data_IF_214596813345
#
_entry.id   IF_214596813345
#
_cell.length_a   1.000
_cell.length_b   1.000
_cell.length_c   1.000
_cell.angle_alpha   90.00
_cell.angle_beta   90.00
_cell.angle_gamma   90.00
#
_symmetry.space_group_name_H-M   'P 1'
#
loop_
_entity.id
_entity.type
_entity.pdbx_description
1 polymer ?
#
# COMPACT_ATOMS: atom_id res chain seq x y z
N UNK A 1 -9.03 -10.83 -38.89
CA UNK A 1 -8.49 -11.62 -37.57
C UNK A 1 -7.94 -12.85 -37.44
N UNK A 2 -6.64 -12.92 -37.57
CA UNK A 2 -6.59 -14.26 -37.26
C UNK A 2 -6.82 -15.31 -36.24
N UNK A 3 -7.66 -16.54 -36.85
CA UNK A 3 -7.96 -17.24 -35.58
C UNK A 3 -7.09 -17.39 -34.55
N UNK A 4 -7.59 -17.34 -33.61
CA UNK A 4 -6.92 -17.58 -32.06
C UNK A 4 -6.22 -18.48 -31.77
N UNK A 5 -5.40 -19.12 -31.48
CA UNK A 5 -4.79 -20.74 -31.71
C UNK A 5 -5.08 -20.85 -30.13
N UNK A 6 -6.50 -22.02 -29.72
CA UNK A 6 -6.18 -22.13 -28.47
C UNK A 6 -5.58 -23.24 -28.19
N UNK A 7 -4.82 -23.52 -28.65
CA UNK A 7 -3.45 -24.56 -28.15
C UNK A 7 -2.11 -24.21 -28.16
N UNK A 8 -1.19 -24.84 -27.39
CA UNK A 8 0.31 -24.40 -27.22
C UNK A 8 0.09 -23.36 -26.44
N UNK A 9 1.61 -23.16 -26.41
CA UNK A 9 2.47 -22.54 -25.25
C UNK A 9 1.90 -20.62 -24.70
N UNK A 10 1.40 -20.15 -26.22
CA UNK A 10 1.02 -18.87 -25.92
C UNK A 10 -0.34 -18.92 -25.79
N UNK A 11 -1.15 -20.36 -25.74
CA UNK A 11 -2.17 -20.47 -25.04
C UNK A 11 -2.40 -20.48 -23.59
N UNK A 12 -1.32 -21.62 -23.49
CA UNK A 12 -1.21 -21.74 -22.07
C UNK A 12 -0.58 -20.65 -21.14
N UNK A 13 0.33 -20.24 -21.07
CA UNK A 13 0.70 -18.69 -20.76
C UNK A 13 -0.18 -18.22 -20.77
N UNK A 14 -1.54 -18.02 -21.04
CA UNK A 14 -2.65 -16.95 -20.73
C UNK A 14 -3.31 -17.57 -19.35
N UNK A 15 -3.22 -18.91 -19.13
CA UNK A 15 -4.09 -19.32 -17.46
C UNK A 15 -2.85 -19.66 -16.40
N UNK A 16 -3.16 -19.18 -15.74
CA UNK A 16 -2.48 -20.03 -14.65
C UNK A 16 -3.05 -21.38 -13.72
N UNK A 17 -4.03 -21.35 -13.53
CA UNK A 17 -4.96 -22.27 -13.04
C UNK A 17 -6.15 -22.68 -14.32
N UNK A 18 -6.75 -24.00 -13.68
CA UNK A 18 -8.16 -24.85 -14.20
C UNK A 18 -8.93 -23.33 -14.15
N UNK A 19 -8.92 -22.67 -12.89
CA UNK A 19 -10.20 -21.70 -12.46
C UNK A 19 -9.89 -20.88 -13.54
N UNK A 20 -9.10 -19.94 -13.58
CA UNK A 20 -8.84 -19.41 -14.69
C UNK A 20 -9.29 -19.24 -15.82
N UNK A 21 -9.24 -20.38 -16.68
CA UNK A 21 -9.54 -20.89 -18.01
C UNK A 21 -11.35 -21.35 -17.73
N UNK A 22 -11.49 -22.05 -16.89
CA UNK A 22 -13.24 -22.15 -16.63
C UNK A 22 -14.08 -21.21 -16.57
N UNK A 23 -13.54 -19.57 -15.54
CA UNK A 23 -14.21 -18.63 -15.61
C UNK A 23 -13.90 -18.24 -16.30
N UNK A 24 -13.02 -17.45 -17.29
CA UNK A 24 -12.73 -16.57 -18.51
C UNK A 24 -14.23 -17.75 -19.69
N UNK A 25 -13.74 -18.77 -20.13
CA UNK A 25 -14.66 -19.48 -20.69
C UNK A 25 -16.15 -19.22 -20.47
N UNK A 26 -16.51 -19.42 -19.33
CA UNK A 26 -17.69 -18.86 -19.21
C UNK A 26 -18.45 -18.22 -19.25
N UNK A 27 -17.78 -16.69 -19.30
CA UNK A 27 -18.22 -15.27 -18.70
C UNK A 27 -18.34 -14.31 -20.13
N UNK A 28 -16.92 -15.21 -21.47
CA UNK A 28 -16.68 -14.55 -22.65
C UNK A 28 -17.61 -15.63 -23.56
N UNK A 29 -17.56 -16.82 -23.44
CA UNK A 29 -18.07 -17.86 -24.43
C UNK A 29 -19.41 -18.48 -24.34
N UNK A 30 -20.42 -18.62 -25.16
CA UNK A 30 -20.43 -18.29 -26.55
C UNK A 30 -20.48 -16.72 -26.70
N UNK A 31 -19.62 -16.09 -27.14
CA UNK A 31 -19.79 -14.42 -27.76
C UNK A 31 -20.61 -13.92 -28.00
N UNK A 32 -21.74 -14.77 -28.26
CA UNK A 32 -23.27 -14.26 -28.92
C UNK A 32 -24.17 -14.78 -27.84
N UNK A 33 -23.91 -15.73 -27.11
CA UNK A 33 -24.89 -16.35 -26.02
C UNK A 33 -23.96 -16.85 -24.64
N UNK A 34 -23.40 -15.32 -24.15
CA UNK A 34 -22.85 -16.10 -22.42
C UNK A 34 -23.85 -16.74 -21.68
N UNK A 35 -23.04 -17.28 -20.60
CA UNK A 35 -24.00 -18.37 -20.19
C UNK A 35 -25.02 -19.22 -20.86
N UNK A 36 -24.88 -19.15 -21.77
CA UNK A 36 -26.20 -19.83 -22.76
C UNK A 36 -25.97 -21.86 -22.37
N UNK A 37 -24.86 -22.17 -22.27
CA UNK A 37 -24.45 -23.43 -21.77
C UNK A 37 -24.46 -23.97 -20.56
N UNK A 38 -24.66 -25.14 -19.86
CA UNK A 38 -24.65 -25.38 -18.98
C UNK A 38 -23.56 -26.08 -18.21
N UNK A 39 -23.32 -25.90 -16.66
CA UNK A 39 -21.91 -25.65 -15.97
C UNK A 39 -21.25 -26.80 -16.46
N UNK A 40 -21.82 -28.12 -16.96
CA UNK A 40 -21.07 -29.51 -17.47
C UNK A 40 -20.30 -28.89 -18.24
N UNK A 41 -20.87 -28.54 -19.70
CA UNK A 41 -20.69 -28.21 -20.98
C UNK A 41 -19.50 -27.60 -20.55
N UNK A 42 -19.33 -26.27 -19.97
CA UNK A 42 -18.16 -25.14 -19.50
C UNK A 42 -17.25 -26.41 -19.19
N UNK A 43 -17.55 -27.05 -18.13
CA UNK A 43 -16.58 -28.02 -17.54
C UNK A 43 -15.96 -29.05 -18.56
N UNK A 44 -16.63 -29.47 -19.45
CA UNK A 44 -16.50 -30.07 -20.52
C UNK A 44 -15.47 -29.74 -21.27
N UNK A 45 -15.78 -28.15 -21.92
CA UNK A 45 -14.77 -27.60 -22.70
C UNK A 45 -13.93 -27.21 -21.78
N UNK A 46 -13.26 -26.58 -20.65
CA UNK A 46 -12.39 -26.44 -20.52
C UNK A 46 -11.27 -27.98 -20.11
N UNK A 47 -12.42 -29.17 -20.08
CA UNK A 47 -11.14 -30.13 -19.95
C UNK A 47 -10.86 -30.86 -21.11
N UNK A 48 -11.71 -30.04 -22.05
CA UNK A 48 -11.06 -30.91 -23.95
C UNK A 48 -9.92 -29.37 -24.15
N UNK A 49 -9.99 -28.23 -23.29
CA UNK A 49 -8.78 -27.50 -23.57
C UNK A 49 -7.62 -27.79 -23.03
N UNK A 50 -7.63 -28.37 -21.95
CA UNK A 50 -6.94 -28.58 -20.85
C UNK A 50 -5.89 -29.98 -22.16
N UNK A 51 -6.89 -31.19 -22.30
CA UNK A 51 -6.02 -32.15 -22.91
C UNK A 51 -5.72 -31.88 -24.50
N UNK A 52 -5.97 -30.99 -25.03
CA UNK A 52 -5.44 -30.22 -26.35
C UNK A 52 -4.24 -29.22 -26.06
N UNK A 53 -3.63 -28.86 -24.99
CA UNK A 53 -2.76 -28.09 -24.33
C UNK A 53 -1.75 -29.65 -23.80
N UNK A 54 -2.52 -30.40 -23.66
CA UNK A 54 -0.96 -31.90 -23.39
C UNK A 54 -1.28 -32.00 -22.13
N UNK A 55 -2.42 -31.44 -21.08
CA UNK A 55 -2.57 -31.88 -19.73
C UNK A 55 -2.78 -32.93 -19.66
N UNK A 56 -2.73 -34.13 -18.63
CA UNK A 56 -3.39 -35.61 -19.05
C UNK A 56 -4.67 -35.63 -18.41
N UNK A 57 -5.42 -36.54 -18.73
CA UNK A 57 -6.60 -36.55 -17.89
C UNK A 57 -6.47 -37.14 -16.60
N UNK A 58 -7.62 -36.73 -15.77
CA UNK A 58 -7.52 -37.23 -14.22
C UNK A 58 -8.78 -38.37 -14.25
N UNK A 59 -8.65 -39.23 -13.10
CA UNK A 59 -9.76 -40.25 -13.07
C UNK A 59 -10.74 -40.42 -12.79
N UNK A 60 -11.27 -38.45 -12.00
CA UNK A 60 -12.41 -37.95 -12.00
C UNK A 60 -12.88 -37.08 -12.84
N UNK A 61 -14.02 -36.85 -12.93
CA UNK A 61 -14.57 -35.54 -13.89
C UNK A 61 -14.12 -34.21 -13.37
N UNK A 62 -13.81 -33.00 -14.43
CA UNK A 62 -13.81 -31.97 -13.67
C UNK A 62 -15.41 -31.11 -12.92
N UNK A 63 -15.14 -31.11 -11.87
CA UNK A 63 -16.39 -30.50 -10.82
C UNK A 63 -16.17 -29.18 -10.57
N UNK A 64 -17.00 -28.16 -10.67
CA UNK A 64 -17.37 -26.90 -10.54
C UNK A 64 -16.96 -26.82 -8.65
N UNK A 65 -15.44 -26.99 -8.64
CA UNK A 65 -14.93 -26.75 -7.59
C UNK A 65 -14.01 -25.63 -7.43
N UNK A 66 -14.18 -24.13 -7.14
CA UNK A 66 -13.39 -23.24 -7.48
C UNK A 66 -11.93 -23.61 -6.75
N UNK A 67 -12.14 -23.62 -5.37
CA UNK A 67 -11.05 -23.93 -4.36
C UNK A 67 -10.18 -25.09 -5.14
N UNK A 68 -10.60 -26.16 -5.68
CA UNK A 68 -9.89 -27.17 -6.25
C UNK A 68 -9.15 -26.83 -7.53
N UNK A 69 -9.70 -26.29 -8.44
CA UNK A 69 -9.53 -25.71 -9.75
C UNK A 69 -8.23 -24.58 -9.40
N UNK A 70 -8.30 -23.55 -8.60
CA UNK A 70 -7.34 -22.82 -8.48
C UNK A 70 -5.81 -23.52 -7.82
N UNK A 71 -5.98 -24.82 -7.45
CA UNK A 71 -4.63 -25.32 -7.54
C UNK A 71 -4.10 -26.30 -8.03
N UNK A 72 -5.25 -26.33 -9.63
CA UNK A 72 -4.70 -27.17 -10.24
C UNK A 72 -4.12 -26.09 -11.78
N UNK A 73 -2.64 -25.99 -11.23
CA UNK A 73 -2.19 -24.82 -11.73
C UNK A 73 -1.44 -25.55 -13.12
N UNK A 74 -1.86 -24.60 -14.23
CA UNK A 74 -1.44 -25.28 -15.61
C UNK A 74 0.19 -24.52 -15.83
N UNK A 75 0.81 -23.24 -15.01
CA UNK A 75 1.66 -22.74 -15.55
C UNK A 75 2.84 -22.93 -14.02
N UNK A 76 3.65 -23.80 -13.54
CA UNK A 76 3.91 -24.01 -12.63
C UNK A 76 4.76 -22.41 -12.04
N UNK A 77 5.07 -22.36 -10.69
CA UNK A 77 5.66 -20.85 -10.42
C UNK A 77 7.16 -21.24 -10.41
N UNK A 78 8.67 -20.73 -10.02
CA UNK A 78 9.37 -20.86 -9.73
C UNK A 78 9.36 -21.28 -8.12
N UNK A 79 10.60 -21.90 -7.40
CA UNK A 79 10.29 -22.18 -6.14
C UNK A 79 10.35 -20.52 -5.41
N UNK A 80 9.65 -21.30 -4.24
CA UNK A 80 9.78 -20.25 -3.24
C UNK A 80 11.22 -19.48 -2.89
N UNK A 81 11.59 -18.20 -3.11
CA UNK A 81 13.21 -17.95 -2.60
C UNK A 81 12.70 -16.56 -1.71
N UNK A 82 13.93 -16.74 -0.51
CA UNK A 82 13.90 -15.99 0.67
C UNK A 82 13.09 -14.38 0.37
N UNK A 83 13.04 -13.94 1.73
CA UNK A 83 12.10 -12.35 1.75
C UNK A 83 12.95 -11.20 0.64
N UNK A 84 11.99 -10.50 0.29
CA UNK A 84 12.56 -9.32 -0.47
C UNK A 84 12.50 -7.97 0.36
N UNK A 85 13.78 -7.20 -0.22
CA UNK A 85 13.95 -5.91 0.20
C UNK A 85 12.85 -4.81 0.54
N UNK A 86 12.46 -4.17 1.53
CA UNK A 86 11.62 -3.01 1.44
C UNK A 86 12.26 -1.63 0.78
N UNK A 87 12.95 -1.34 0.20
CA UNK A 87 13.56 -0.55 -0.76
C UNK A 87 13.03 -0.59 -2.26
N UNK A 88 12.66 0.38 -2.42
CA UNK A 88 11.90 0.46 -4.11
C UNK A 88 13.20 0.46 -5.70
N UNK A 89 14.32 1.20 -4.44
CA UNK A 89 15.17 1.27 -5.68
C UNK A 89 15.92 -0.53 -5.97
N UNK A 90 15.73 -1.30 -5.09
CA UNK A 90 16.62 -2.58 -5.14
C UNK A 90 15.25 -3.50 -5.39
N UNK A 91 14.23 -2.48 -6.09
CA UNK A 91 12.56 -3.75 -6.57
C UNK A 91 11.80 -4.72 -6.07
N UNK A 92 10.70 -4.72 -6.27
CA UNK A 92 10.19 -5.62 -4.96
C UNK A 92 9.78 -6.73 -5.75
N UNK A 93 10.03 -7.22 -7.21
CA UNK A 93 9.22 -8.54 -8.13
C UNK A 93 10.91 -8.44 -8.91
N UNK A 94 10.22 -9.95 -9.39
CA UNK A 94 11.66 -10.71 -10.14
C UNK A 94 11.24 -9.84 -11.97
N UNK A 95 11.69 -9.71 -12.91
CA UNK A 95 11.39 -9.45 -14.57
C UNK A 95 10.10 -11.17 -14.80
N UNK A 96 11.12 -11.94 -14.35
CA UNK A 96 10.24 -13.32 -14.81
C UNK A 96 9.12 -13.24 -14.04
N UNK A 97 8.76 -12.63 -12.81
CA UNK A 97 6.97 -12.67 -12.16
C UNK A 97 6.33 -11.72 -12.88
N UNK A 98 6.95 -10.93 -12.93
CA UNK A 98 5.80 -9.39 -14.10
C UNK A 98 5.97 -9.91 -15.35
N UNK A 99 6.47 -10.71 -15.90
CA UNK A 99 6.44 -11.42 -17.61
C UNK A 99 5.08 -12.31 -17.18
N UNK A 100 5.00 -13.26 -16.02
CA UNK A 100 3.54 -14.12 -15.76
C UNK A 100 2.44 -13.28 -15.84
N UNK A 101 2.63 -12.64 -14.75
CA UNK A 101 1.79 -11.62 -14.17
C UNK A 101 0.90 -10.95 -15.54
N UNK A 102 1.62 -10.67 -16.47
CA UNK A 102 1.19 -10.03 -17.55
C UNK A 102 0.54 -10.53 -18.51
N UNK A 103 0.61 -12.26 -18.60
CA UNK A 103 -0.36 -13.03 -18.98
C UNK A 103 -1.94 -13.60 -18.64
N UNK A 104 -1.75 -13.33 -17.01
CA UNK A 104 -2.63 -13.09 -16.52
C UNK A 104 -3.59 -12.09 -16.14
N UNK A 105 -3.42 -11.04 -16.61
CA UNK A 105 -3.30 -9.35 -16.39
C UNK A 105 -4.36 -9.37 -18.07
N UNK A 106 -4.00 -10.03 -19.01
CA UNK A 106 -4.20 -10.30 -20.35
C UNK A 106 -5.71 -10.98 -20.32
N UNK A 107 -5.44 -12.15 -19.68
CA UNK A 107 -6.80 -13.18 -19.44
C UNK A 107 -7.87 -12.69 -18.87
N UNK A 108 -7.75 -11.99 -17.42
CA UNK A 108 -8.59 -11.39 -16.53
C UNK A 108 -9.00 -10.28 -16.41
N UNK A 109 -8.16 -9.22 -16.41
CA UNK A 109 -8.19 -7.78 -16.35
C UNK A 109 -8.26 -6.59 -17.07
N UNK A 110 -7.38 -7.33 -18.55
CA UNK A 110 -7.61 -6.54 -19.56
C UNK A 110 -8.85 -6.36 -20.24
N UNK A 111 -9.84 -6.87 -20.22
CA UNK A 111 -10.99 -6.78 -20.71
C UNK A 111 -11.60 -5.01 -20.29
N UNK A 112 -10.97 -4.83 -19.09
CA UNK A 112 -11.74 -3.93 -18.29
C UNK A 112 -10.51 -2.69 -18.36
N UNK A 113 -9.25 -3.17 -18.00
CA UNK A 113 -8.37 -2.43 -17.79
C UNK A 113 -7.00 -2.45 -18.38
N UNK A 114 -6.64 -1.24 -17.96
CA UNK A 114 -5.41 -0.68 -19.14
C UNK A 114 -4.27 -0.89 -18.31
N UNK A 115 -3.02 -1.50 -18.06
CA UNK A 115 -2.08 -1.01 -17.87
C UNK A 115 -0.80 -0.29 -18.03
N UNK A 116 -0.72 -0.39 -19.27
CA UNK A 116 -0.02 0.75 -19.93
C UNK A 116 -0.13 2.22 -20.85
N UNK A 117 -1.22 2.62 -20.50
CA UNK A 117 -1.48 4.00 -21.09
C UNK A 117 -2.28 4.78 -20.36
N UNK A 118 -1.88 6.06 -19.79
CA UNK A 118 -2.08 6.98 -18.95
C UNK A 118 -2.93 7.48 -19.80
N UNK A 119 -2.79 8.28 -20.85
CA UNK A 119 -4.00 8.96 -21.45
C UNK A 119 -5.15 7.66 -22.05
N UNK A 120 -5.04 6.92 -22.09
CA UNK A 120 -6.35 6.36 -22.18
C UNK A 120 -7.56 7.18 -21.91
N UNK A 121 -8.23 8.03 -22.43
CA UNK A 121 -9.45 8.81 -22.24
C UNK A 121 -10.54 8.39 -22.06
N UNK A 122 -11.28 8.83 -20.62
CA UNK A 122 -12.35 8.15 -20.15
C UNK A 122 -13.57 8.63 -21.40
N UNK A 123 -13.55 7.85 -22.52
CA UNK A 123 -14.65 8.57 -23.65
C UNK A 123 -14.36 9.56 -24.52
N UNK A 124 -14.03 8.94 -25.80
CA UNK A 124 -13.33 9.78 -26.95
C UNK A 124 -14.23 9.09 -28.44
N UNK A 125 -15.80 8.78 -28.06
CA UNK A 125 -16.58 9.02 -29.26
C UNK A 125 -16.30 8.02 -30.65
N UNK A 126 -15.31 6.93 -30.21
CA UNK A 126 -15.12 5.93 -31.37
C UNK A 126 -16.18 5.01 -31.35
N UNK A 127 -17.20 4.32 -32.49
CA UNK A 127 -17.99 3.17 -32.70
C UNK A 127 -17.36 1.88 -31.69
N UNK A 128 -17.80 1.41 -31.42
CA UNK A 128 -17.53 0.07 -30.46
C UNK A 128 -16.99 -0.91 -31.18
N UNK A 129 -15.26 -1.06 -31.38
CA UNK A 129 -14.66 -2.00 -31.74
C UNK A 129 -14.72 -2.77 -30.73
N UNK A 130 -14.26 -4.27 -31.20
CA UNK A 130 -13.88 -5.26 -30.74
C UNK A 130 -12.57 -5.17 -29.96
N UNK A 131 -12.75 -5.22 -28.56
CA UNK A 131 -11.58 -4.39 -28.08
C UNK A 131 -11.74 -4.71 -26.37
N UNK A 132 -10.59 -4.01 -25.83
CA UNK A 132 -10.65 -4.46 -24.08
C UNK A 132 -11.78 -2.26 -24.00
N UNK A 133 -12.56 -2.96 -22.97
CA UNK A 133 -13.55 -2.14 -22.05
C UNK A 133 -14.79 -2.28 -21.52
N UNK A 134 -15.60 -1.20 -21.20
CA UNK A 134 -16.82 -1.93 -20.26
C UNK A 134 -17.90 -1.05 -21.56
N UNK A 135 -18.96 -1.41 -22.06
CA UNK A 135 -20.00 -0.84 -22.67
C UNK A 135 -20.87 -0.37 -21.40
N UNK A 136 -21.29 1.30 -21.82
CA UNK A 136 -21.65 1.73 -20.65
C UNK A 136 -22.63 2.46 -22.04
N UNK A 137 -23.95 2.20 -22.32
CA UNK A 137 -24.62 3.17 -23.44
C UNK A 137 -23.81 2.98 -24.85
N UNK A 138 -23.68 4.44 -25.26
CA UNK A 138 -22.84 4.99 -26.36
C UNK A 138 -21.57 4.75 -26.26
N UNK A 139 -21.15 4.51 -25.22
CA UNK A 139 -19.59 5.00 -24.86
C UNK A 139 -19.19 3.25 -23.98
N UNK A 140 -17.27 3.09 -24.75
CA UNK A 140 -16.63 1.98 -24.16
C UNK A 140 -15.74 2.67 -23.44
N UNK A 141 -16.29 2.12 -21.82
CA UNK A 141 -15.26 2.78 -20.83
C UNK A 141 -14.08 1.64 -20.62
N UNK A 142 -12.89 2.23 -20.72
CA UNK A 142 -11.88 1.63 -20.19
C UNK A 142 -10.85 1.95 -18.82
N UNK A 143 -10.76 1.24 -18.27
CA UNK A 143 -10.35 1.69 -16.48
C UNK A 143 -8.65 1.82 -16.53
N UNK A 144 -8.22 2.98 -17.01
CA UNK A 144 -6.67 2.96 -17.28
C UNK A 144 -6.16 2.92 -15.64
N UNK A 145 -4.81 1.79 -15.22
CA UNK A 145 -4.72 1.83 -13.90
C UNK A 145 -3.43 2.57 -13.59
N UNK A 146 -3.11 3.41 -14.92
CA UNK A 146 -1.31 3.95 -14.96
C UNK A 146 -2.15 5.83 -14.37
N UNK A 147 -3.14 5.59 -14.37
CA UNK A 147 -3.92 7.25 -13.50
C UNK A 147 -3.31 7.16 -12.00
N UNK A 148 -3.62 8.31 -11.37
CA UNK A 148 -4.36 8.83 -10.23
C UNK A 148 -5.13 8.37 -9.38
N UNK A 149 -5.65 7.21 -10.32
CA UNK A 149 -6.62 6.44 -9.46
C UNK A 149 -6.60 4.64 -8.78
N UNK A 150 -5.48 4.73 -9.54
CA UNK A 150 -4.56 3.19 -9.15
C UNK A 150 -4.13 3.15 -7.93
N UNK A 151 -3.68 4.53 -7.39
CA UNK A 151 -3.06 4.46 -6.47
C UNK A 151 -3.90 5.63 -5.23
N UNK A 152 -4.95 6.08 -5.12
CA UNK A 152 -5.77 6.44 -4.72
C UNK A 152 -5.95 5.69 -3.64
N UNK A 153 -5.40 6.37 -2.48
CA UNK A 153 -5.81 5.63 -0.95
C UNK A 153 -5.15 4.48 -0.97
N UNK A 154 -3.86 3.97 -1.81
CA UNK A 154 -3.16 2.40 -1.87
C UNK A 154 -1.61 3.19 -1.73
N UNK A 155 -0.98 3.08 -0.11
CA UNK A 155 0.16 2.82 0.05
C UNK A 155 1.63 2.18 0.27
N UNK A 156 0.85 1.31 -0.20
CA UNK A 156 1.82 0.18 -0.20
C UNK A 156 1.77 -0.99 -1.59
N UNK A 157 2.31 -1.85 -1.45
CA UNK A 157 2.37 -2.94 -2.33
C UNK A 157 1.25 -4.27 -2.27
N UNK A 158 1.43 -3.85 -0.67
CA UNK A 158 0.02 -4.88 0.10
C UNK A 158 -1.23 -4.40 -0.15
N UNK A 159 -1.16 -3.08 0.19
CA UNK A 159 -2.64 -2.44 -0.38
C UNK A 159 -3.23 -2.49 -1.78
N UNK A 160 -1.83 -2.46 -2.82
CA UNK A 160 -2.45 -2.95 -4.05
C UNK A 160 -2.57 -4.44 -4.20
N UNK A 161 -1.76 -5.18 -3.76
CA UNK A 161 -2.72 -6.71 -3.46
C UNK A 161 -3.51 -7.07 -3.21
N UNK A 162 -4.03 -6.27 -1.49
CA UNK A 162 -5.02 -7.09 -1.25
C UNK A 162 -6.42 -6.17 -1.97
N UNK A 163 -6.28 -5.01 -2.29
CA UNK A 163 -7.04 -4.49 -3.77
C UNK A 163 -7.48 -5.13 -4.61
N UNK A 164 -6.32 -5.65 -5.35
CA UNK A 164 -6.47 -6.54 -6.43
C UNK A 164 -7.37 -7.88 -6.31
N UNK A 165 -6.53 -8.47 -5.21
CA UNK A 165 -7.07 -9.97 -4.98
C UNK A 165 -9.05 -9.61 -4.20
N UNK A 166 -9.04 -8.86 -3.46
CA UNK A 166 -10.82 -8.92 -3.13
C UNK A 166 -11.54 -8.18 -4.01
N UNK A 167 -11.16 -7.35 -4.84
CA UNK A 167 -12.20 -6.97 -6.02
C UNK A 167 -11.87 -6.98 -7.52
N UNK A 168 -10.79 -8.14 -8.03
CA UNK A 168 -10.93 -8.15 -9.23
C UNK A 168 -10.80 -9.64 -8.98
N UNK A 169 -11.10 -10.83 -9.89
CA UNK A 169 -12.25 -10.32 -11.47
C UNK A 169 -13.38 -9.25 -10.76
N UNK A 170 -14.31 -8.51 -11.36
CA UNK A 170 -15.03 -7.72 -10.72
C UNK A 170 -16.37 -8.41 -10.43
N UNK A 171 -16.68 -9.48 -10.90
CA UNK A 171 -17.77 -10.53 -10.86
C UNK A 171 -17.61 -11.77 -10.08
N UNK A 172 -15.91 -12.25 -10.05
CA UNK A 172 -15.73 -13.40 -9.23
C UNK A 172 -14.02 -12.82 -8.47
N UNK A 173 -14.47 -11.94 -7.59
CA UNK A 173 -13.39 -11.67 -6.60
C UNK A 173 -12.94 -13.07 -5.89
N UNK A 174 -11.67 -12.89 -5.46
CA UNK A 174 -10.50 -14.00 -5.47
C UNK A 174 -10.57 -15.08 -6.25
N UNK A 175 -11.00 -14.87 -7.31
CA UNK A 175 -10.68 -15.85 -8.35
C UNK A 175 -9.76 -16.57 -8.68
N UNK A 176 -8.71 -16.05 -8.77
CA UNK A 176 -7.74 -16.30 -9.15
C UNK A 176 -6.45 -16.98 -7.88
N UNK A 177 -5.30 -17.71 -7.68
CA UNK A 177 -4.57 -17.98 -7.04
C UNK A 177 -4.04 -17.02 -6.21
N UNK A 178 -3.59 -17.21 -4.95
CA UNK A 178 -2.87 -16.30 -4.72
C UNK A 178 -1.38 -15.68 -5.00
N UNK A 179 -1.09 -17.20 -6.30
CA UNK A 179 0.63 -16.52 -6.88
C UNK A 179 0.37 -15.43 -8.03
N UNK A 180 -1.63 -16.14 -9.18
CA UNK A 180 -1.80 -15.05 -9.99
C UNK A 180 -1.46 -13.81 -9.67
N UNK A 181 -2.26 -13.54 -7.89
CA UNK A 181 -2.54 -12.21 -8.10
C UNK A 181 -1.00 -11.71 -7.32
N UNK A 182 -0.33 -12.36 -7.26
CA UNK A 182 1.15 -12.01 -6.47
C UNK A 182 1.93 -11.47 -8.11
N UNK A 183 1.98 -12.11 -8.91
CA UNK A 183 2.35 -12.20 -10.26
C UNK A 183 1.87 -11.08 -11.26
N UNK A 184 0.40 -10.52 -11.06
CA UNK A 184 -0.31 -9.91 -11.71
C UNK A 184 0.60 -8.19 -10.34
N UNK A 185 0.71 -8.39 -9.51
CA UNK A 185 0.85 -7.15 -8.79
C UNK A 185 2.04 -6.99 -9.46
N UNK A 186 3.19 -7.75 -9.57
CA UNK A 186 4.21 -7.46 -9.61
C UNK A 186 4.32 -6.63 -11.01
N UNK A 187 3.44 -7.34 -12.19
CA UNK A 187 3.46 -6.65 -13.44
C UNK A 187 2.83 -5.48 -13.59
N UNK A 188 1.81 -5.13 -12.55
CA UNK A 188 1.57 -3.39 -12.59
C UNK A 188 2.40 -2.93 -11.41
N UNK A 189 3.12 -2.77 -11.37
CA UNK A 189 4.68 -2.39 -10.48
C UNK A 189 4.95 -2.07 -11.65
N UNK A 190 6.02 -3.29 -12.61
CA UNK A 190 6.44 -2.88 -13.86
C UNK A 190 6.08 -1.74 -14.58
N UNK A 191 4.65 -2.16 -15.02
CA UNK A 191 3.97 -0.98 -15.57
C UNK A 191 3.87 0.40 -15.32
N UNK A 192 3.87 0.24 -14.38
CA UNK A 192 4.11 2.05 -13.42
C UNK A 192 5.98 2.46 -13.10
N UNK A 193 6.50 1.29 -13.91
CA UNK A 193 7.42 1.98 -14.25
C UNK A 193 8.36 1.35 -12.96
N UNK A 194 8.59 0.63 -11.85
CA UNK A 194 9.35 0.50 -10.51
C UNK A 194 10.05 -0.71 -10.99
N UNK A 195 11.42 -0.78 -10.63
CA UNK A 195 12.55 -1.54 -11.17
C UNK A 195 12.32 -3.08 -10.73
N UNK A 196 12.67 -4.12 -11.38
CA UNK A 196 12.53 -5.57 -11.06
C UNK A 196 13.80 -5.29 -10.13
N UNK A 197 13.58 -6.09 -8.94
CA UNK A 197 14.68 -6.75 -7.92
C UNK A 197 15.29 -8.55 -8.53
N UNK A 198 15.93 -8.69 -7.69
CA UNK A 198 16.37 -10.15 -7.49
C UNK A 198 15.79 -11.09 -6.75
N UNK A 199 14.44 -10.94 -6.20
CA UNK A 199 13.81 -11.68 -5.40
C UNK A 199 11.95 -11.42 -5.48
N UNK A 200 11.34 -13.05 -5.72
CA UNK A 200 9.76 -12.56 -6.32
C UNK A 200 9.35 -12.07 -4.79
N UNK A 201 8.11 -11.19 -5.64
CA UNK A 201 7.41 -10.83 -4.42
C UNK A 201 6.38 -11.62 -3.91
N UNK A 202 6.37 -12.10 -2.66
CA UNK A 202 5.35 -13.40 -1.77
C UNK A 202 4.57 -13.02 -1.07
N UNK A 203 3.57 -13.96 -0.98
CA UNK A 203 2.43 -13.65 0.32
C UNK A 203 2.41 -13.41 1.53
N UNK A 204 3.70 -12.43 1.83
CA UNK A 204 4.08 -12.23 3.01
C UNK A 204 3.07 -10.75 3.07
N UNK A 205 2.30 -10.71 3.63
CA UNK A 205 1.29 -9.27 3.52
C UNK A 205 1.72 -8.11 4.58
N UNK A 206 2.09 -8.46 5.67
CA UNK A 206 3.32 -7.93 6.81
C UNK A 206 4.76 -7.07 5.63
N UNK A 207 5.24 -7.76 5.04
CA UNK A 207 6.50 -7.43 4.14
C UNK A 207 6.00 -6.66 3.01
N UNK A 208 4.71 -6.58 2.79
CA UNK A 208 4.12 -5.85 0.96
C UNK A 208 3.62 -4.78 1.63
N UNK A 209 3.08 -4.86 2.82
CA UNK A 209 2.81 -3.88 3.59
C UNK A 209 3.94 -2.26 3.92
N UNK A 210 5.23 -3.09 4.07
CA UNK A 210 5.93 -1.97 3.80
C UNK A 210 6.93 -1.75 2.77
N UNK A 211 6.47 -2.04 1.70
CA UNK A 211 7.04 -1.79 0.43
C UNK A 211 6.14 -0.52 0.34
N UNK A 212 6.50 0.47 0.41
CA UNK A 212 5.99 2.04 0.21
C UNK A 212 5.90 2.47 -1.23
N UNK A 213 4.63 2.57 -2.12
CA UNK A 213 4.30 2.92 -3.35
C UNK A 213 4.89 5.05 -3.16
N UNK A 214 5.43 5.30 -4.31
CA UNK A 214 5.16 6.41 -4.44
C UNK A 214 4.43 7.44 -4.78
N UNK A 215 3.80 8.14 -3.81
CA UNK A 215 3.04 8.69 -4.70
C UNK A 215 3.26 10.29 -5.30
N UNK A 216 2.89 10.32 -5.99
CA UNK A 216 3.00 11.58 -6.91
C UNK A 216 2.95 12.79 -6.15
N UNK A 217 3.89 14.26 -6.52
CA UNK A 217 4.28 15.36 -5.76
C UNK A 217 4.99 15.10 -4.36
N UNK A 218 4.86 14.01 -3.90
CA UNK A 218 5.03 13.14 -2.54
C UNK A 218 6.63 12.99 -2.78
N UNK A 219 7.52 13.08 -2.00
CA UNK A 219 8.94 12.14 -1.46
C UNK A 219 9.14 11.90 -0.04
N UNK A 220 9.14 10.80 -0.20
CA UNK A 220 9.67 9.55 1.03
C UNK A 220 10.77 9.92 1.77
N UNK A 221 10.40 10.12 2.65
CA UNK A 221 11.02 10.58 4.01
C UNK A 221 11.50 8.94 4.66
N UNK A 222 10.75 7.92 4.35
CA UNK A 222 11.67 7.00 5.06
C UNK A 222 11.61 5.65 3.97
N UNK A 223 12.50 5.03 4.19
CA UNK A 223 12.36 4.14 2.51
C UNK A 223 12.38 2.85 3.38
N UNK A 224 11.71 2.17 4.54
CA UNK A 224 12.09 1.07 4.89
C UNK A 224 13.13 0.41 4.88
N UNK A 225 14.38 0.65 5.04
CA UNK A 225 15.41 -0.02 4.90
C UNK A 225 16.68 0.35 5.23
N UNK A 226 16.67 1.72 5.54
CA UNK A 226 17.65 2.82 6.34
C UNK A 226 17.13 3.85 7.29
N UNK A 227 17.66 4.26 7.78
CA UNK A 227 17.70 6.08 8.22
C UNK A 227 18.37 7.28 7.34
N UNK A 228 18.69 6.82 6.13
CA UNK A 228 19.16 8.13 5.35
C UNK A 228 18.34 9.66 4.86
N UNK A 229 18.86 10.53 5.32
CA UNK A 229 17.91 11.66 5.46
C UNK A 229 17.23 11.51 7.25
N UNK A 230 16.99 11.14 7.77
CA UNK A 230 16.67 11.21 9.35
C UNK A 230 17.70 11.35 10.35
N UNK A 231 17.94 11.81 11.63
CA UNK A 231 18.41 12.07 12.56
C UNK A 231 17.45 11.87 13.99
N UNK A 232 18.78 11.87 15.01
CA UNK A 232 18.83 11.89 16.56
C UNK A 232 18.88 12.37 17.11
N UNK A 233 18.02 12.64 18.55
CA UNK A 233 18.56 13.13 20.05
C UNK A 233 17.63 12.19 20.97
N UNK A 234 18.27 11.58 21.54
CA UNK A 234 17.67 11.16 22.84
C UNK A 234 18.68 11.29 24.26
N UNK A 235 17.50 11.47 25.41
CA UNK A 235 18.65 11.52 26.31
C UNK A 235 17.72 12.68 27.45
N UNK A 236 18.16 13.60 27.98
CA UNK A 236 17.61 14.36 29.46
C UNK A 236 17.82 15.98 29.19
N UNK A 237 17.24 16.54 28.41
CA UNK A 237 16.60 17.81 28.59
C UNK A 237 17.76 18.64 28.20
N UNK A 238 19.13 17.92 27.21
CA UNK A 238 19.96 18.79 26.70
C UNK A 238 20.53 18.98 25.13
N UNK A 239 21.39 20.01 24.86
CA UNK A 239 21.34 19.70 23.17
C UNK A 239 22.59 18.21 23.05
N UNK A 240 22.33 18.03 21.68
CA UNK A 240 22.95 17.08 21.12
C UNK A 240 24.73 17.23 21.61
N UNK A 241 25.42 16.23 21.77
CA UNK A 241 27.02 15.87 22.14
C UNK A 241 27.72 16.83 20.58
N UNK A 242 28.46 17.50 20.86
CA UNK A 242 29.47 17.54 21.46
C UNK A 242 29.08 18.72 22.80
N UNK A 243 28.08 19.57 22.28
CA UNK A 243 27.68 20.86 23.06
C UNK A 243 27.05 20.44 24.32
N UNK A 244 26.69 19.54 24.33
CA UNK A 244 25.32 19.24 25.65
C UNK A 244 25.23 17.66 25.69
N UNK A 245 24.73 17.08 27.01
CA UNK A 245 24.59 15.20 27.13
C UNK A 245 23.79 14.49 25.97
N UNK A 246 22.90 15.33 25.02
CA UNK A 246 22.43 14.30 23.90
C UNK A 246 22.99 13.68 23.03
N UNK A 247 22.57 12.19 22.99
CA UNK A 247 22.61 11.23 22.49
C UNK A 247 22.54 11.57 20.78
N UNK A 248 23.34 10.91 19.89
CA UNK A 248 22.58 11.04 18.40
C UNK A 248 22.24 9.77 17.81
N UNK A 249 23.03 8.72 18.70
CA UNK A 249 22.42 6.84 18.57
C UNK A 249 21.49 6.94 18.59
N UNK A 250 20.91 6.30 17.57
CA UNK A 250 19.70 5.55 17.37
C UNK A 250 19.12 4.32 18.83
N UNK A 251 20.27 4.13 18.55
CA UNK A 251 20.67 2.74 19.70
C UNK A 251 19.27 1.81 19.81
N UNK A 252 19.15 1.11 20.80
CA UNK A 252 17.66 0.28 20.92
C UNK A 252 16.48 1.11 20.81
N UNK A 253 16.58 2.27 20.62
CA UNK A 253 15.19 3.29 20.78
C UNK A 253 14.56 3.32 20.14
N UNK A 254 15.36 3.25 18.49
CA UNK A 254 15.10 3.26 17.26
C UNK A 254 15.54 2.52 16.57
N UNK A 255 14.84 1.34 16.07
CA UNK A 255 15.17 0.23 14.79
C UNK A 255 14.42 -0.19 13.95
N UNK A 256 15.14 -0.94 13.18
CA UNK A 256 13.73 -0.64 11.22
C UNK A 256 13.30 -2.49 11.94
N UNK A 257 12.18 -2.74 11.62
CA UNK A 257 11.56 -4.09 11.54
C UNK A 257 10.83 -3.73 10.98
N UNK A 258 10.86 -5.07 9.82
CA UNK A 258 9.96 -5.11 8.57
C UNK A 258 9.28 -3.86 7.91
N UNK A 259 10.42 -2.95 7.56
CA UNK A 259 10.38 -2.00 6.77
C UNK A 259 9.60 -0.98 7.70
N UNK A 260 9.23 -0.86 8.52
CA UNK A 260 8.74 0.03 9.63
C UNK A 260 9.53 0.47 10.57
N UNK A 261 9.64 1.79 11.36
CA UNK A 261 10.77 2.37 12.30
C UNK A 261 9.41 1.80 13.43
N UNK A 262 10.36 1.00 14.37
CA UNK A 262 9.81 0.84 16.02
C UNK A 262 10.78 1.94 16.63
N UNK A 263 9.66 2.47 17.84
CA UNK A 263 10.22 3.48 18.58
C UNK A 263 9.73 2.35 19.33
N UNK A 264 10.87 2.39 20.98
CA UNK A 264 10.31 1.84 21.77
C UNK A 264 10.10 2.59 22.97
N UNK A 265 9.93 4.16 22.99
CA UNK A 265 9.78 5.39 23.98
C UNK A 265 10.50 5.62 24.91
N UNK A 266 12.18 4.60 24.65
CA UNK A 266 12.88 4.94 25.99
C UNK A 266 14.81 4.57 25.60
N UNK A 267 15.20 5.56 25.98
CA UNK A 267 15.17 6.57 26.91
C UNK A 267 13.52 8.27 25.82
N UNK A 268 13.74 9.37 26.30
CA UNK A 268 13.02 10.14 25.82
C UNK A 268 13.45 10.53 24.83
N UNK A 269 13.35 10.93 24.09
CA UNK A 269 13.92 11.77 22.15
C UNK A 269 12.79 11.75 21.38
N UNK A 270 13.74 11.97 20.12
CA UNK A 270 13.01 12.01 19.06
C UNK A 270 14.04 11.61 17.72
N UNK A 271 13.22 11.04 17.14
CA UNK A 271 14.19 10.86 15.39
C UNK A 271 13.53 12.16 14.36
N UNK A 272 14.36 13.05 14.07
CA UNK A 272 13.82 13.60 13.08
C UNK A 272 14.57 13.93 11.48
N UNK A 273 13.81 14.74 10.57
CA UNK A 273 14.22 15.20 9.51
C UNK A 273 15.78 16.19 9.04
N UNK A 274 16.18 15.56 8.28
CA UNK A 274 17.58 16.39 8.02
C UNK A 274 16.71 17.85 7.52
N UNK A 275 16.05 17.64 6.59
CA UNK A 275 15.57 18.63 5.82
C UNK A 275 14.56 19.37 6.65
N UNK A 276 14.56 20.76 6.48
CA UNK A 276 13.46 21.96 7.44
C UNK A 276 12.58 21.92 6.25
N UNK A 277 10.92 22.09 6.89
CA UNK A 277 9.73 22.60 6.36
C UNK A 277 8.88 23.68 6.84
N UNK A 278 8.03 24.55 6.01
CA UNK A 278 7.31 24.97 6.54
C UNK A 278 5.48 24.97 5.79
N UNK A 279 5.91 24.67 4.98
CA UNK A 279 4.54 25.02 3.72
C UNK A 279 4.29 23.15 3.58
N UNK A 280 3.81 22.50 3.97
CA UNK A 280 4.11 20.77 3.23
C UNK A 280 2.40 19.79 3.43
N UNK A 281 2.35 19.05 2.86
CA UNK A 281 2.05 18.09 3.71
C UNK A 281 2.73 16.66 3.31
N UNK A 282 2.51 16.30 4.88
CA UNK A 282 3.68 15.33 5.60
C UNK A 282 1.94 13.97 5.95
N UNK A 283 2.23 12.96 4.95
CA UNK A 283 1.57 11.51 5.21
C UNK A 283 2.38 10.25 5.68
N UNK A 284 1.77 9.87 6.70
CA UNK A 284 2.72 8.83 7.66
C UNK A 284 1.41 7.42 8.10
N UNK A 285 1.88 6.31 8.59
CA UNK A 285 1.18 5.26 9.18
C UNK A 285 1.90 5.26 10.41
N UNK A 286 1.22 5.34 11.78
CA UNK A 286 0.97 5.02 13.08
C UNK A 286 0.02 3.79 13.79
N UNK A 287 1.33 3.08 14.28
CA UNK A 287 0.69 1.84 15.03
C UNK A 287 1.27 1.80 16.67
N UNK A 288 0.00 2.00 17.62
CA UNK A 288 0.58 1.83 18.40
C UNK A 288 0.50 0.77 18.98
N UNK A 289 1.30 0.19 19.96
CA UNK A 289 1.67 -1.36 20.20
C UNK A 289 0.93 -1.45 21.50
N UNK A 290 -0.04 -2.47 21.62
CA UNK A 290 -0.89 -2.95 22.81
C UNK A 290 0.41 -3.24 23.86
N UNK A 291 0.16 -3.40 25.22
CA UNK A 291 0.56 -3.49 26.06
C UNK A 291 0.56 -5.12 26.95
N UNK A 292 1.16 -5.93 27.03
CA UNK A 292 1.42 -7.42 28.40
C UNK A 292 0.39 -7.05 29.10
N UNK A 293 -0.60 -8.11 29.49
CA UNK A 293 -1.78 -7.84 30.36
C UNK A 293 -2.66 -6.98 30.47
N UNK A 294 -2.97 -6.05 29.18
CA UNK A 294 -4.06 -5.15 29.09
C UNK A 294 -5.48 -6.05 29.64
N UNK A 295 -6.40 -5.67 29.89
CA UNK A 295 -7.56 -5.90 29.82
C UNK A 295 -8.85 -5.37 29.33
N UNK A 296 -8.10 -4.18 28.77
CA UNK A 296 -9.66 -3.74 27.53
C UNK A 296 -8.25 -2.60 27.36
N UNK A 297 -9.00 -1.43 25.81
CA UNK A 297 -7.95 -0.47 25.45
C UNK A 297 -7.91 0.40 26.38
N UNK A 298 -9.07 0.60 27.36
CA UNK A 298 -8.84 1.66 28.33
C UNK A 298 -7.63 1.85 29.61
N UNK A 299 -6.87 0.84 29.43
CA UNK A 299 -5.90 0.33 30.47
C UNK A 299 -4.75 1.07 29.46
N UNK A 300 -5.02 1.30 28.42
CA UNK A 300 -3.83 1.73 27.40
C UNK A 300 -3.72 3.37 27.78
N UNK A 301 -2.01 4.00 28.50
CA UNK A 301 -1.28 4.86 28.07
C UNK A 301 -0.07 4.96 27.30
N UNK A 302 0.08 5.76 26.13
CA UNK A 302 1.00 6.11 25.67
C UNK A 302 1.64 6.96 25.54
N UNK A 303 2.63 7.57 25.22
CA UNK A 303 3.06 8.72 24.61
C UNK A 303 4.02 8.95 23.70
N UNK A 304 3.44 9.87 22.81
CA UNK A 304 4.39 10.52 21.22
C UNK A 304 4.06 11.40 20.51
N UNK A 305 4.32 11.74 19.32
CA UNK A 305 4.22 13.15 18.91
C UNK A 305 4.82 13.18 18.05
N UNK A 306 3.88 14.11 16.71
CA UNK A 306 4.80 14.61 15.75
C UNK A 306 4.87 15.82 16.04
N UNK A 307 6.24 16.23 15.82
CA UNK A 307 7.01 17.77 16.28
C UNK A 307 6.84 18.77 14.69
N UNK A 308 6.51 19.15 14.96
CA UNK A 308 6.90 20.65 13.85
C UNK A 308 7.75 21.44 14.29
N UNK A 309 8.04 22.73 12.99
CA UNK A 309 8.79 23.47 13.18
C UNK A 309 10.06 23.85 14.02
N UNK A 310 10.51 22.18 14.60
CA UNK A 310 11.98 22.40 15.54
C UNK A 310 13.06 23.19 14.18
N UNK A 311 13.60 24.33 15.07
CA UNK A 311 14.79 24.50 14.87
C UNK A 311 15.59 24.75 16.12
N UNK A 312 15.90 24.55 17.37
CA UNK A 312 16.50 24.15 18.07
C UNK A 312 16.48 23.11 19.62
N UNK A 313 17.38 22.32 19.13
CA UNK A 313 17.17 20.61 19.47
C UNK A 313 17.57 20.52 20.92
N UNK A 314 16.90 20.28 21.84
CA UNK A 314 16.85 19.82 23.14
C UNK A 314 15.79 18.41 23.30
N UNK A 315 15.79 17.74 24.60
CA UNK A 315 14.79 16.63 24.44
C UNK A 315 13.70 17.70 25.08
N UNK A 316 12.58 17.97 23.82
CA UNK A 316 11.23 18.81 23.72
C UNK A 316 11.56 20.11 23.40
N UNK A 317 12.12 19.91 22.63
CA UNK A 317 12.20 21.78 21.74
C UNK A 317 11.15 22.43 21.09
N UNK A 318 10.84 23.58 21.29
CA UNK A 318 10.17 24.73 21.16
C UNK A 318 9.18 24.56 19.57
N UNK A 319 8.07 23.95 20.09
CA UNK A 319 7.81 23.15 18.85
C UNK A 319 5.97 23.70 18.71
N UNK A 320 5.29 23.12 17.14
CA UNK A 320 3.98 22.82 17.46
C UNK A 320 4.17 21.14 17.77
N UNK A 321 3.38 20.35 18.58
CA UNK A 321 3.36 19.18 18.52
C UNK A 321 1.74 18.52 18.09
N UNK A 322 1.63 18.02 17.53
CA UNK A 322 0.64 17.11 17.28
C UNK A 322 0.93 15.72 17.92
N UNK A 323 -0.02 15.55 19.31
CA UNK A 323 0.21 15.04 20.49
C UNK A 323 -0.03 13.40 19.95
N UNK A 324 0.52 12.61 20.65
CA UNK A 324 0.35 11.12 20.38
C UNK A 324 0.18 10.12 22.10
N UNK A 325 0.02 11.32 22.97
CA UNK A 325 -1.04 10.53 23.79
C UNK A 325 -1.89 9.75 23.35
N UNK A 326 -2.15 8.57 23.61
CA UNK A 326 -3.37 8.11 22.75
C UNK A 326 -4.87 8.83 23.02
N UNK A 327 -5.71 8.63 24.16
CA UNK A 327 -6.59 9.81 24.14
C UNK A 327 -6.39 10.94 23.25
N UNK A 328 -5.89 11.46 23.52
CA UNK A 328 -5.53 12.95 22.56
C UNK A 328 -5.02 12.89 21.99
N UNK A 329 -5.14 11.70 21.13
CA UNK A 329 -3.85 11.93 19.67
C UNK A 329 -4.28 12.49 18.82
N UNK A 330 -3.31 13.51 18.19
CA UNK A 330 -3.79 14.12 16.83
C UNK A 330 -3.95 15.52 17.31
N UNK A 331 -4.45 15.84 18.81
CA UNK A 331 -4.43 17.42 19.36
C UNK A 331 -3.46 17.94 19.06
N UNK A 332 -3.15 19.19 19.50
CA UNK A 332 -2.40 20.53 19.48
C UNK A 332 -1.34 20.27 20.82
N UNK A 333 -0.54 20.07 21.04
CA UNK A 333 0.39 20.37 22.44
C UNK A 333 1.33 21.49 22.00
N UNK A 334 1.20 22.95 22.26
CA UNK A 334 2.55 23.91 22.05
C UNK A 334 3.48 24.07 22.95
N UNK A 335 4.68 23.36 22.79
CA UNK A 335 5.71 23.40 23.37
C UNK A 335 6.29 24.85 23.23
N UNK A 336 6.60 25.88 24.36
CA UNK A 336 7.22 26.98 24.48
C UNK A 336 6.64 27.74 23.32
N UNK A 337 5.32 27.76 22.97
CA UNK A 337 4.65 28.22 21.70
C UNK A 337 3.06 28.73 22.36
N UNK A 338 2.53 29.48 21.66
CA UNK A 338 1.34 29.43 21.79
C UNK A 338 0.49 29.31 20.31
N UNK A 339 -0.35 28.42 20.18
CA UNK A 339 -1.52 28.40 18.88
C UNK A 339 -2.94 28.24 18.88
N UNK A 340 -3.77 28.79 18.57
CA UNK A 340 -4.89 28.78 18.48
C UNK A 340 -5.49 27.02 17.86
N UNK A 341 -6.22 26.29 18.22
CA UNK A 341 -6.85 25.47 17.74
C UNK A 341 -7.76 25.19 18.16
N UNK A 342 -8.84 24.09 17.42
CA UNK A 342 -9.79 23.47 17.57
C UNK A 342 -9.05 21.76 17.65
N UNK A 343 -10.10 20.98 18.34
CA UNK A 343 -10.09 19.57 18.37
C UNK A 343 -11.26 18.53 18.51
N UNK A 344 -11.74 17.87 17.48
CA UNK A 344 -13.17 17.12 17.36
C UNK A 344 -12.49 15.54 18.33
N UNK A 345 -12.76 15.53 19.61
CA UNK A 345 -12.48 14.19 19.93
C UNK A 345 -13.38 13.19 19.23
N UNK A 346 -14.53 13.45 19.35
CA UNK A 346 -15.98 12.54 18.71
C UNK A 346 -15.16 11.94 17.27
N UNK A 347 -15.00 12.69 16.73
CA UNK A 347 -14.35 12.41 15.24
C UNK A 347 -13.33 11.74 15.38
N UNK A 348 -12.37 12.07 16.43
CA UNK A 348 -11.01 11.00 16.53
C UNK A 348 -11.39 10.03 17.21
N UNK A 349 -12.10 9.86 17.88
CA UNK A 349 -12.72 8.35 18.35
C UNK A 349 -13.35 7.25 17.37
N UNK A 350 -14.12 7.83 16.82
CA UNK A 350 -14.71 7.30 15.58
C UNK A 350 -14.14 6.78 14.34
N UNK A 351 -13.36 7.44 14.33
CA UNK A 351 -11.97 7.29 13.44
C UNK A 351 -10.57 6.48 13.33
N UNK A 352 -10.44 6.68 14.81
CA UNK A 352 -9.41 5.54 15.38
C UNK A 352 -9.60 4.20 15.24
N UNK A 353 -8.45 3.13 14.43
CA UNK A 353 -8.74 1.97 14.77
C UNK A 353 -7.97 1.41 15.80
N UNK A 354 -8.51 0.47 16.07
CA UNK A 354 -8.51 -0.73 17.00
C UNK A 354 -7.05 -0.12 17.66
N UNK A 355 -6.46 -0.79 18.92
CA UNK A 355 -4.77 -0.88 19.44
C UNK A 355 -4.25 -2.15 18.32
N UNK A 356 -3.11 -1.91 18.10
CA UNK A 356 -2.00 -3.00 16.96
C UNK A 356 -2.33 -2.81 15.61
N UNK A 357 -3.71 -2.07 15.52
CA UNK A 357 -4.02 -1.58 13.92
C UNK A 357 -3.09 -0.61 13.18
N UNK A 358 -2.79 -0.24 11.96
CA UNK A 358 -2.24 1.40 11.34
C UNK A 358 -3.02 2.13 11.34
N UNK A 359 -2.87 3.25 11.75
CA UNK A 359 -3.90 4.79 11.67
C UNK A 359 -3.19 5.32 10.10
N UNK A 360 -4.01 5.71 9.29
CA UNK A 360 -3.49 6.89 8.60
C UNK A 360 -3.41 8.43 9.07
N UNK A 361 -2.01 8.77 9.10
CA UNK A 361 -2.09 10.51 9.50
C UNK A 361 -1.74 11.23 8.15
N UNK A 362 -2.07 12.32 8.14
CA UNK A 362 -2.05 13.29 7.37
C UNK A 362 -1.66 14.80 7.97
N UNK A 363 -0.76 15.60 7.82
CA UNK A 363 -0.73 16.88 8.63
C UNK A 363 -0.31 17.98 7.44
N UNK A 364 -1.07 18.67 7.20
CA UNK A 364 -1.11 19.78 5.94
C UNK A 364 -0.82 21.07 6.94
N UNK A 365 0.35 21.74 6.55
CA UNK A 365 0.70 22.83 6.96
C UNK A 365 0.94 23.93 5.92
N UNK A 366 -0.52 24.77 5.30
CA UNK A 366 -0.11 26.14 4.68
C UNK A 366 -0.60 27.21 4.98
N UNK A 367 -0.07 28.36 4.40
CA UNK A 367 -0.55 29.57 4.66
C UNK A 367 -0.46 30.24 6.14
N UNK A 368 -0.07 29.70 6.92
CA UNK A 368 -0.07 29.87 8.51
C UNK A 368 -0.88 29.17 9.43
N UNK A 369 -1.65 28.04 8.76
CA UNK A 369 -2.37 27.22 9.53
C UNK A 369 -1.90 25.78 9.20
N UNK A 370 -2.73 24.79 10.18
CA UNK A 370 -2.08 23.28 10.07
C UNK A 370 -3.27 22.70 10.09
N UNK A 371 -3.81 21.59 9.49
CA UNK A 371 -4.68 20.46 9.51
C UNK A 371 -4.30 19.51 9.87
N UNK A 372 -5.14 18.31 10.59
CA UNK A 372 -4.78 17.20 10.96
C UNK A 372 -5.70 16.10 10.51
N UNK A 373 -5.54 15.04 9.81
CA UNK A 373 -6.75 14.29 9.58
C UNK A 373 -6.33 12.58 9.69
N UNK A 374 -7.25 12.25 10.43
CA UNK A 374 -7.11 10.60 10.97
C UNK A 374 -8.06 9.78 10.26
N UNK A 375 -7.50 8.73 9.36
CA UNK A 375 -7.83 7.63 8.58
C UNK A 375 -8.56 8.60 7.45
N UNK A 376 -8.21 9.66 6.92
CA UNK A 376 -8.99 10.67 6.02
C UNK A 376 -10.39 11.74 6.54
N UNK A 377 -10.34 11.43 7.73
CA UNK A 377 -11.07 12.55 8.78
C UNK A 377 -10.53 13.63 9.37
N UNK A 378 -10.88 14.84 9.29
CA UNK A 378 -10.41 16.35 9.73
C UNK A 378 -10.57 16.02 11.17
N UNK A 379 -9.16 15.87 12.11
CA UNK A 379 -9.55 15.43 13.51
C UNK A 379 -9.70 17.33 14.21
N UNK A 380 -8.30 18.05 13.05
CA UNK A 380 -8.19 19.10 14.26
C UNK A 380 -7.26 20.50 12.99
N UNK A 381 -7.96 21.53 13.54
CA UNK A 381 -7.37 22.67 13.29
C UNK A 381 -6.70 23.75 13.92
N UNK A 382 -5.51 24.06 13.42
CA UNK A 382 -4.83 24.96 14.27
C UNK A 382 -4.70 26.23 13.31
N UNK A 383 -5.51 27.35 13.74
CA UNK A 383 -6.05 28.96 12.67
C UNK A 383 -4.48 29.54 13.20
N UNK A 384 -3.77 29.77 14.38
CA UNK A 384 -2.98 30.71 14.46
C UNK A 384 -1.77 30.14 15.22
N UNK A 385 0.03 30.37 14.53
CA UNK A 385 0.69 29.93 15.57
C UNK A 385 1.90 30.54 15.47
N UNK A 386 2.99 30.66 15.54
CA UNK A 386 4.08 31.87 15.49
C UNK A 386 5.51 31.39 14.65
N UNK A 387 4.87 30.17 14.20
CA UNK A 387 6.63 30.03 12.98
C UNK A 387 6.09 30.42 11.74
N UNK A 388 7.31 30.84 10.93
CA UNK A 388 6.81 31.51 9.74
C UNK A 388 8.08 31.03 9.10
N UNK A 389 9.13 30.11 9.98
CA UNK A 389 10.50 30.23 8.99
C UNK A 389 10.65 28.19 8.69
N UNK A 390 10.89 27.77 8.21
CA UNK A 390 11.00 26.06 8.09
C UNK A 390 12.22 25.51 9.15
N UNK A 391 11.26 24.76 9.78
CA UNK A 391 11.53 23.78 11.01
C UNK A 391 12.03 22.24 10.51
N UNK A 392 12.30 21.34 11.18
CA UNK A 392 12.47 19.82 11.14
C UNK A 392 11.29 19.51 11.79
N UNK A 393 10.90 18.09 11.09
CA UNK A 393 9.59 17.53 12.04
C UNK A 393 10.40 16.28 12.15
N UNK A 394 9.77 16.06 13.58
CA UNK A 394 10.03 14.89 14.48
C UNK A 394 8.95 14.38 14.83
N UNK A 395 9.79 12.67 15.50
CA UNK A 395 8.72 12.17 15.76
C UNK A 395 9.36 11.70 17.25
N UNK A 396 8.14 11.13 18.51
CA UNK A 396 8.39 11.45 19.84
C UNK A 396 9.21 9.70 19.76
N UNK A 397 9.98 9.48 21.04
CA UNK A 397 10.13 8.03 21.65
C UNK A 397 9.37 8.87 23.33
N UNK A 398 8.62 8.36 23.67
CA UNK A 398 8.33 8.94 24.82
C UNK A 398 7.46 7.97 25.58
N UNK A 399 8.21 7.04 26.31
CA UNK A 399 7.55 5.84 27.10
C UNK A 399 6.29 5.01 26.11
N UNK A 400 6.00 5.43 24.83
CA UNK A 400 4.96 4.52 24.09
C UNK A 400 5.95 3.28 23.12
N UNK A 401 5.67 2.38 23.41
CA UNK A 401 6.33 1.45 21.76
C UNK A 401 5.10 1.84 20.89
N UNK A 402 5.79 2.21 19.91
CA UNK A 402 4.80 2.49 18.50
C UNK A 402 5.83 1.76 16.55
N UNK A 403 5.42 1.92 16.05
CA UNK A 403 5.41 1.81 14.66
C UNK A 403 5.08 3.10 13.46
N UNK A 404 6.29 3.54 12.97
CA UNK A 404 5.84 4.38 11.88
C UNK A 404 6.47 3.90 10.48
N UNK A 405 5.31 4.07 9.33
CA UNK A 405 5.54 4.00 8.25
C UNK A 405 5.24 4.63 6.88
N UNK A 406 5.19 4.27 5.67
CA UNK A 406 4.43 5.06 4.59
C UNK A 406 5.07 6.85 4.92
N UNK A 407 6.34 7.26 5.28
CA UNK A 407 6.30 8.79 5.73
C UNK A 407 6.44 9.36 4.55
N UNK A 408 5.72 9.89 4.02
CA UNK A 408 6.16 10.90 2.83
C UNK A 408 5.62 12.21 2.86
N UNK A 409 6.33 13.17 2.27
CA UNK A 409 6.08 14.49 2.22
C UNK A 409 5.56 15.66 0.77
N UNK A 410 4.62 16.13 0.68
CA UNK A 410 5.14 17.18 -0.74
C UNK A 410 4.92 18.39 0.21
N UNK A 411 5.84 19.45 -0.95
CA UNK A 411 6.23 20.42 -0.37
C UNK A 411 4.93 21.81 -1.40
N UNK A 412 4.89 22.68 -0.54
CA UNK A 412 3.66 23.39 -1.40
C UNK A 412 4.64 25.06 -2.04
#
# INVERSE_FOLDING_TARGET
MEPIELSGREFTQKWHSVAGLYHKSRWTMPSDAILSLDVDAYLAVTAYLLEANGFPPGNTPLVEDDAAMKEMVLVPAPPDTERVSGDIAAGFYTAEQAMRGKAYFTGSCQTCHLAGQPDATRGGGSEPSPGPGISMGSQLIVMPLMGQGLLEYRHSVGDLYLKTRTTMPIEYPDALSEQSYLDIVAYLLQAKGYPAGERELTGDLEAMRAMTLPEEGFRTLFNGSNFAGLRFLLGSGCEPRPLGCGSTDPGTTFRIEKGAIYISGRPSGYVYTERKFLNFTLRLDLRYVPYVGMESESDYYSNTGILLFVKEHRVWPKSLEVQGVYPWALSILPIDTEAAFTSNAHVRRSAMRPLGEWNSVEVVSKGGEVWVSLNGQLVTTVTEHEFEEPGHLGFQSEGASVYLRNIRIAEH
#
